data_IF_334990376909
#
_entry.id   IF_334990376909
#
_cell.length_a   1.000
_cell.length_b   1.000
_cell.length_c   1.000
_cell.angle_alpha   90.00
_cell.angle_beta   90.00
_cell.angle_gamma   90.00
#
_symmetry.space_group_name_H-M   'P 1'
#
loop_
_entity.id
_entity.type
_entity.pdbx_description
1 polymer ?
#
# COMPACT_ATOMS: atom_id res chain seq x y z
N UNK A 1 -10.34 -39.21 -18.22
CA UNK A 1 -8.86 -39.07 -18.60
C UNK A 1 -7.74 -37.90 -17.98
N UNK A 2 -9.13 -36.87 -17.66
CA UNK A 2 -8.29 -35.03 -17.41
C UNK A 2 -7.32 -35.35 -16.13
N UNK A 3 -8.00 -36.25 -15.12
CA UNK A 3 -7.52 -36.21 -13.49
C UNK A 3 -6.40 -37.28 -13.42
N UNK A 4 -6.19 -37.58 -14.46
CA UNK A 4 -4.92 -38.25 -14.31
C UNK A 4 -3.88 -37.67 -15.05
N UNK A 5 -4.02 -36.81 -15.89
CA UNK A 5 -3.04 -35.69 -16.84
C UNK A 5 -2.54 -34.76 -15.92
N UNK A 6 -3.45 -34.42 -14.90
CA UNK A 6 -3.16 -32.96 -13.58
C UNK A 6 -2.24 -34.09 -12.74
N UNK A 7 -2.31 -35.22 -12.15
CA UNK A 7 -1.38 -35.85 -11.42
C UNK A 7 0.05 -35.94 -12.20
N UNK A 8 0.29 -36.28 -13.27
CA UNK A 8 1.23 -36.54 -13.87
C UNK A 8 2.28 -34.89 -13.77
N UNK A 9 1.57 -34.08 -14.38
CA UNK A 9 2.03 -32.67 -14.31
C UNK A 9 2.40 -32.33 -13.06
N UNK A 10 1.91 -32.61 -11.85
CA UNK A 10 2.11 -32.09 -10.14
C UNK A 10 3.40 -33.01 -9.78
N UNK A 11 3.48 -34.60 -10.34
CA UNK A 11 4.54 -35.34 -10.12
C UNK A 11 5.68 -34.89 -10.83
N UNK A 12 5.56 -34.13 -12.13
CA UNK A 12 6.55 -33.47 -12.66
C UNK A 12 7.54 -32.74 -12.18
N UNK A 13 6.72 -31.46 -11.53
CA UNK A 13 6.75 -30.50 -11.27
C UNK A 13 8.30 -30.29 -9.71
N UNK A 14 7.93 -31.51 -8.98
CA UNK A 14 8.83 -31.63 -7.89
C UNK A 14 10.22 -33.15 -7.87
N UNK A 15 10.21 -33.12 -9.30
CA UNK A 15 10.88 -35.04 -9.24
C UNK A 15 12.34 -34.10 -8.58
N UNK A 16 13.04 -35.38 -7.94
CA UNK A 16 14.24 -35.73 -7.33
C UNK A 16 15.40 -34.54 -8.11
N UNK A 17 15.91 -34.39 -8.90
CA UNK A 17 16.57 -33.90 -9.95
C UNK A 17 16.64 -32.49 -9.56
N UNK A 18 15.21 -32.01 -9.74
CA UNK A 18 15.37 -30.59 -9.64
C UNK A 18 15.19 -29.95 -8.02
N UNK A 19 14.62 -30.84 -7.25
CA UNK A 19 14.74 -30.72 -5.72
C UNK A 19 16.28 -30.26 -5.47
N UNK A 20 17.27 -31.42 -6.01
CA UNK A 20 18.60 -31.47 -5.86
C UNK A 20 19.60 -30.52 -6.85
N UNK A 21 18.69 -29.89 -7.62
CA UNK A 21 19.30 -28.41 -8.32
C UNK A 21 18.72 -27.39 -7.51
N UNK A 22 17.68 -27.44 -7.05
CA UNK A 22 16.56 -25.97 -6.21
C UNK A 22 17.95 -25.92 -4.83
N UNK A 23 18.73 -26.88 -4.17
CA UNK A 23 19.33 -27.03 -3.16
C UNK A 23 20.78 -26.49 -3.25
N UNK A 24 21.46 -27.27 -4.65
CA UNK A 24 22.60 -26.31 -5.48
C UNK A 24 22.69 -25.29 -5.81
N UNK A 25 21.23 -24.44 -6.26
CA UNK A 25 21.40 -23.14 -7.10
C UNK A 25 20.96 -22.06 -6.44
N UNK A 26 19.53 -22.32 -5.51
CA UNK A 26 19.21 -21.10 -4.58
C UNK A 26 19.27 -21.15 -3.34
N UNK A 27 19.55 -22.11 -2.80
CA UNK A 27 19.88 -22.33 -0.97
C UNK A 27 21.09 -21.83 -0.55
N UNK A 28 21.37 -21.18 0.49
CA UNK A 28 22.95 -21.08 0.79
C UNK A 28 23.27 -22.38 1.03
N UNK A 29 25.21 -21.97 1.24
CA UNK A 29 25.87 -23.03 1.23
C UNK A 29 25.70 -24.06 3.14
N UNK A 30 25.25 -25.05 3.14
CA UNK A 30 25.29 -25.73 4.96
C UNK A 30 24.49 -25.31 5.41
N UNK A 31 22.98 -25.35 4.30
CA UNK A 31 21.56 -25.51 4.41
C UNK A 31 21.39 -26.85 5.00
N UNK A 32 20.54 -26.99 6.45
CA UNK A 32 20.62 -28.78 6.84
C UNK A 32 19.56 -29.42 6.18
N UNK A 33 19.54 -30.66 6.40
CA UNK A 33 18.04 -31.60 5.21
C UNK A 33 16.88 -31.07 5.75
N UNK A 34 16.55 -31.08 7.14
CA UNK A 34 15.60 -30.40 7.90
C UNK A 34 15.08 -28.86 7.34
N UNK A 35 16.04 -28.48 7.26
CA UNK A 35 15.82 -26.77 6.55
C UNK A 35 15.37 -26.57 5.57
N UNK A 36 16.10 -27.14 4.57
CA UNK A 36 15.78 -27.36 3.39
C UNK A 36 14.86 -28.07 2.65
N UNK A 37 14.15 -29.20 3.69
CA UNK A 37 12.81 -30.05 3.39
C UNK A 37 11.59 -29.26 4.08
N UNK A 38 12.02 -28.43 4.80
CA UNK A 38 10.78 -27.37 4.83
C UNK A 38 10.95 -26.47 4.26
N UNK A 39 11.92 -25.67 3.75
CA UNK A 39 11.44 -24.83 2.56
C UNK A 39 11.24 -25.47 1.45
N UNK A 40 11.34 -26.94 0.80
CA UNK A 40 10.49 -27.08 -0.07
C UNK A 40 9.37 -27.07 -0.20
N UNK A 41 8.78 -27.79 1.04
CA UNK A 41 7.00 -28.10 1.66
C UNK A 41 6.70 -26.53 1.26
N UNK A 42 7.11 -25.89 1.84
CA UNK A 42 6.40 -24.20 1.65
C UNK A 42 6.46 -23.96 0.57
N UNK A 43 7.69 -23.96 -0.18
CA UNK A 43 7.57 -23.98 -1.95
C UNK A 43 6.14 -25.01 -2.57
N UNK A 44 6.02 -25.83 -2.37
CA UNK A 44 4.59 -26.60 -2.51
C UNK A 44 3.43 -26.41 -2.40
N UNK A 45 3.43 -26.02 -0.87
CA UNK A 45 2.24 -25.20 -0.49
C UNK A 45 1.97 -24.07 -0.79
N UNK A 46 2.80 -22.95 -1.23
CA UNK A 46 2.77 -21.67 -1.49
C UNK A 46 2.30 -21.48 -2.90
N UNK A 47 2.64 -22.90 -3.96
CA UNK A 47 2.81 -22.57 -5.30
C UNK A 47 3.57 -21.85 -5.89
N UNK A 48 4.77 -21.32 -5.14
CA UNK A 48 5.99 -20.18 -5.44
C UNK A 48 7.18 -20.67 -5.70
N UNK A 49 7.63 -21.11 -6.81
CA UNK A 49 8.80 -21.81 -7.58
C UNK A 49 10.23 -20.77 -7.29
N UNK A 50 10.75 -21.40 -7.07
CA UNK A 50 12.44 -20.70 -6.50
C UNK A 50 13.28 -20.93 -7.31
N UNK A 51 13.07 -21.42 -8.64
CA UNK A 51 14.15 -21.42 -9.65
C UNK A 51 13.66 -20.20 -10.85
N UNK A 52 12.29 -19.59 -10.49
CA UNK A 52 11.57 -18.65 -11.44
C UNK A 52 11.77 -17.24 -10.07
N UNK A 53 12.50 -17.59 -8.96
CA UNK A 53 12.94 -16.18 -8.20
C UNK A 53 11.38 -15.97 -7.29
N UNK A 54 10.45 -16.88 -7.47
CA UNK A 54 9.06 -16.68 -6.59
C UNK A 54 8.68 -16.65 -5.33
N UNK A 55 10.22 -17.49 -4.89
CA UNK A 55 10.44 -18.00 -3.30
C UNK A 55 12.30 -17.78 -2.94
N UNK A 56 12.86 -17.47 -2.02
CA UNK A 56 14.55 -17.32 -1.81
C UNK A 56 13.78 -18.83 -0.25
N UNK A 57 15.68 -18.57 0.20
CA UNK A 57 15.76 -19.05 1.38
C UNK A 57 16.94 -18.59 1.83
N UNK A 58 16.93 -17.91 2.32
CA UNK A 58 17.75 -16.35 3.23
C UNK A 58 18.38 -17.18 4.31
N UNK A 59 19.60 -16.95 4.74
CA UNK A 59 19.89 -16.81 5.98
C UNK A 59 19.72 -15.85 6.93
N UNK A 60 19.49 -16.07 7.97
CA UNK A 60 19.26 -15.17 9.06
C UNK A 60 20.02 -15.72 10.47
N UNK A 61 20.77 -14.53 11.26
CA UNK A 61 21.61 -14.72 12.58
C UNK A 61 19.89 -14.13 13.35
N UNK A 62 19.49 -15.51 14.39
CA UNK A 62 18.58 -15.30 15.11
C UNK A 62 19.22 -15.47 16.33
N UNK A 63 18.76 -14.86 17.62
CA UNK A 63 19.30 -15.03 19.09
C UNK A 63 18.74 -16.27 19.15
N UNK A 64 19.51 -17.51 19.42
CA UNK A 64 17.96 -18.33 20.48
C UNK A 64 19.26 -18.87 21.85
N UNK A 65 19.61 -17.29 22.18
CA UNK A 65 19.92 -17.39 23.92
C UNK A 65 18.75 -16.55 24.28
N UNK A 66 19.37 -16.60 25.84
CA UNK A 66 18.66 -15.00 26.51
C UNK A 66 19.59 -13.30 25.52
N UNK A 67 18.33 -12.82 26.82
CA UNK A 67 19.16 -11.12 26.74
C UNK A 67 20.80 -11.52 27.51
N UNK A 68 20.85 -11.95 28.48
CA UNK A 68 21.83 -11.82 29.17
C UNK A 68 23.31 -12.82 28.39
N UNK A 69 22.97 -13.43 27.80
CA UNK A 69 23.58 -14.84 26.94
C UNK A 69 23.19 -14.66 25.46
N UNK A 70 23.65 -13.60 24.58
CA UNK A 70 23.25 -14.59 23.55
C UNK A 70 23.79 -15.35 22.36
N UNK A 71 22.72 -16.14 21.80
CA UNK A 71 23.76 -17.26 21.48
C UNK A 71 23.16 -17.56 19.84
N UNK A 72 23.70 -16.22 18.94
CA UNK A 72 23.50 -16.70 17.77
C UNK A 72 23.43 -17.25 16.90
N UNK A 73 22.83 -17.98 16.33
CA UNK A 73 22.65 -18.97 15.52
C UNK A 73 22.50 -18.81 14.17
N UNK A 74 23.02 -18.76 12.74
CA UNK A 74 22.14 -19.10 11.76
C UNK A 74 21.30 -19.97 11.32
N UNK A 75 20.44 -19.38 10.86
CA UNK A 75 18.63 -20.03 10.27
C UNK A 75 18.32 -19.99 9.11
N UNK A 76 17.86 -20.95 7.64
CA UNK A 76 17.49 -20.65 6.87
C UNK A 76 16.14 -20.44 6.58
N UNK A 77 15.35 -19.17 6.46
CA UNK A 77 13.73 -19.05 6.26
C UNK A 77 13.19 -18.91 4.94
N UNK A 78 12.40 -19.09 4.78
CA UNK A 78 11.41 -18.86 3.61
C UNK A 78 11.34 -17.78 3.45
N UNK A 79 11.16 -17.13 2.15
CA UNK A 79 11.22 -15.66 2.14
C UNK A 79 9.94 -15.46 0.50
N UNK A 80 8.94 -15.68 0.28
CA UNK A 80 7.94 -15.30 -0.73
C UNK A 80 8.48 -13.75 -0.92
N UNK A 81 8.61 -13.58 -2.70
CA UNK A 81 8.66 -12.56 -3.39
C UNK A 81 7.73 -11.63 -3.84
N UNK A 82 7.17 -10.55 -3.53
CA UNK A 82 5.97 -10.40 -4.22
C UNK A 82 5.65 -10.21 -5.69
N UNK A 83 6.76 -9.98 -6.81
CA UNK A 83 6.82 -10.67 -7.76
C UNK A 83 6.06 -11.97 -7.78
N UNK A 84 6.63 -12.92 -7.18
CA UNK A 84 6.01 -14.51 -6.91
C UNK A 84 4.68 -14.54 -7.25
N UNK A 85 4.49 -13.90 -5.58
CA UNK A 85 2.77 -13.40 -5.26
C UNK A 85 1.82 -13.07 -6.68
N UNK A 86 2.48 -12.12 -6.96
CA UNK A 86 1.62 -11.53 -8.09
C UNK A 86 1.66 -12.90 -9.50
N UNK A 87 2.56 -13.23 -9.98
CA UNK A 87 2.67 -14.18 -10.91
C UNK A 87 2.05 -15.45 -10.42
N UNK A 88 1.63 -15.90 -8.88
CA UNK A 88 1.05 -17.26 -8.51
C UNK A 88 -0.18 -16.34 -8.76
N UNK A 89 -1.09 -15.36 -8.33
CA UNK A 89 -2.33 -14.22 -8.55
C UNK A 89 -2.59 -14.48 -9.97
N UNK A 90 -1.83 -13.99 -11.02
CA UNK A 90 -2.32 -13.70 -12.61
C UNK A 90 -2.90 -15.71 -12.70
N UNK A 91 -2.22 -16.38 -12.34
CA UNK A 91 -2.39 -17.98 -12.48
C UNK A 91 -3.34 -18.19 -11.76
N UNK A 92 -4.70 -17.21 -11.13
CA UNK A 92 -5.80 -17.76 -10.70
C UNK A 92 -6.97 -17.16 -11.58
N UNK A 93 -7.90 -18.48 -12.11
CA UNK A 93 -8.79 -18.14 -13.16
C UNK A 93 -9.63 -17.10 -12.96
N UNK A 94 -9.92 -16.48 -11.62
CA UNK A 94 -10.54 -15.17 -10.98
C UNK A 94 -10.02 -14.37 -10.94
N UNK A 95 -8.65 -14.24 -11.29
CA UNK A 95 -8.00 -12.75 -11.07
C UNK A 95 -7.95 -11.74 -11.89
N UNK A 96 -8.50 -10.67 -11.75
CA UNK A 96 -8.35 -9.65 -13.29
C UNK A 96 -7.71 -8.68 -12.75
N UNK A 97 -7.22 -8.59 -12.25
CA UNK A 97 -5.86 -7.48 -12.10
C UNK A 97 -5.93 -6.73 -10.27
N UNK A 98 -4.49 -6.74 -10.25
CA UNK A 98 -4.06 -5.75 -9.21
C UNK A 98 -3.60 -4.47 -9.44
N UNK A 99 -4.38 -2.98 -8.59
CA UNK A 99 -3.53 -2.07 -9.00
C UNK A 99 -2.87 -1.44 -7.58
N UNK A 100 -2.07 -0.59 -7.79
CA UNK A 100 -1.42 -0.38 -6.70
C UNK A 100 -0.82 0.90 -6.75
N UNK A 101 -0.60 2.11 -5.79
CA UNK A 101 0.32 3.30 -5.90
C UNK A 101 0.50 4.06 -4.76
N UNK A 102 2.18 4.56 -4.18
CA UNK A 102 1.96 5.25 -3.34
C UNK A 102 1.52 6.84 -3.89
N UNK A 103 1.07 7.07 -2.56
CA UNK A 103 0.20 8.40 -1.98
C UNK A 103 1.02 9.80 -1.53
N UNK A 104 1.11 10.76 -2.05
CA UNK A 104 2.21 11.77 -1.60
C UNK A 104 1.28 12.51 -0.70
N UNK A 105 1.39 13.55 0.05
CA UNK A 105 0.81 14.46 0.97
C UNK A 105 0.06 15.29 0.02
N UNK A 106 0.38 15.70 -1.34
CA UNK A 106 -0.74 16.51 -2.28
C UNK A 106 -0.91 15.61 -3.23
N UNK A 107 -1.88 14.79 -3.00
CA UNK A 107 -2.07 13.65 -3.81
C UNK A 107 -3.96 13.68 -3.25
N UNK A 108 -4.69 13.86 -4.36
CA UNK A 108 -6.11 13.68 -4.65
C UNK A 108 -6.26 12.37 -4.55
N UNK A 109 -6.55 11.64 -3.41
CA UNK A 109 -6.88 9.95 -2.94
C UNK A 109 -8.00 10.16 -1.96
N UNK A 110 -9.59 9.43 -2.07
CA UNK A 110 -10.93 8.80 -2.26
C UNK A 110 -10.54 7.46 -2.05
N UNK A 111 -10.65 6.69 -1.31
CA UNK A 111 -11.31 5.12 -1.13
C UNK A 111 -12.38 4.68 -0.24
N UNK A 112 -13.73 4.46 -1.88
CA UNK A 112 -14.83 3.95 -1.31
C UNK A 112 -14.78 2.56 -0.76
N UNK A 113 -14.35 2.00 0.50
CA UNK A 113 -14.01 0.98 0.94
C UNK A 113 -15.58 0.00 0.71
N UNK A 114 -16.85 0.90 0.48
CA UNK A 114 -18.19 0.05 0.10
C UNK A 114 -18.02 -0.72 -1.07
N UNK A 115 -17.95 0.14 -1.98
CA UNK A 115 -17.77 -0.12 -3.36
C UNK A 115 -16.45 -0.76 -3.90
N UNK A 116 -15.74 -1.24 -3.18
CA UNK A 116 -14.18 -1.01 -3.19
C UNK A 116 -13.31 -0.74 -4.41
N UNK A 117 -13.76 0.50 -4.63
CA UNK A 117 -13.65 2.04 -5.62
C UNK A 117 -12.15 2.88 -5.16
N UNK A 118 -11.31 3.24 -5.78
CA UNK A 118 -10.49 3.90 -5.29
C UNK A 118 -9.91 5.08 -6.08
N UNK A 119 -10.13 6.40 -6.11
CA UNK A 119 -9.89 7.57 -6.92
C UNK A 119 -8.37 8.38 -6.61
N UNK A 120 -7.81 7.86 -7.38
CA UNK A 120 -6.43 8.55 -7.06
C UNK A 120 -6.15 9.32 -8.08
N UNK A 121 -5.60 10.89 -7.75
CA UNK A 121 -5.42 11.89 -9.02
C UNK A 121 -3.88 12.36 -8.51
N UNK A 122 -3.35 12.72 -9.52
CA UNK A 122 -1.59 13.08 -8.85
C UNK A 122 -0.85 13.48 -10.31
N UNK A 123 -0.08 14.66 -9.85
CA UNK A 123 0.63 15.11 -11.05
C UNK A 123 2.00 14.64 -10.82
N UNK A 124 2.37 13.60 -11.91
CA UNK A 124 3.65 13.25 -11.50
C UNK A 124 5.18 13.66 -11.33
N UNK A 125 5.17 14.99 -12.04
CA UNK A 125 6.07 16.22 -11.75
C UNK A 125 5.78 17.25 -11.14
N UNK A 126 4.80 17.42 -10.32
CA UNK A 126 4.56 18.02 -9.10
C UNK A 126 4.81 17.30 -7.43
N UNK A 127 4.98 15.76 -7.89
CA UNK A 127 5.29 15.17 -6.32
C UNK A 127 6.45 15.31 -5.90
N UNK A 128 6.64 16.25 -5.07
CA UNK A 128 7.71 16.83 -4.10
C UNK A 128 7.39 16.98 -2.35
N UNK A 129 6.37 15.97 -1.83
CA UNK A 129 5.65 16.65 -0.46
C UNK A 129 5.94 15.27 -0.21
N UNK A 130 5.71 14.88 1.44
CA UNK A 130 5.92 13.59 1.70
C UNK A 130 5.51 12.62 1.17
N UNK A 131 5.73 11.46 1.72
CA UNK A 131 5.14 10.11 1.15
C UNK A 131 4.51 9.96 2.71
N UNK A 132 2.74 9.72 2.31
CA UNK A 132 1.75 9.07 3.32
C UNK A 132 1.57 7.80 3.37
N UNK A 133 1.73 7.20 2.25
CA UNK A 133 1.17 5.65 2.20
C UNK A 133 1.11 5.41 1.07
N UNK A 134 0.45 4.32 1.06
CA UNK A 134 0.12 3.25 -0.47
C UNK A 134 -0.99 2.56 -0.23
N UNK A 135 -1.86 2.92 -1.56
CA UNK A 135 -2.70 1.94 -1.57
C UNK A 135 -2.90 0.60 -2.40
N UNK A 136 -3.75 -0.29 -2.13
CA UNK A 136 -3.69 -1.56 -3.36
C UNK A 136 -4.93 -1.86 -3.54
N UNK A 137 -5.35 -1.99 -4.98
CA UNK A 137 -6.82 -2.99 -4.82
C UNK A 137 -6.59 -4.42 -5.77
N UNK A 138 -7.03 -5.17 -5.48
CA UNK A 138 -7.49 -6.40 -6.46
C UNK A 138 -8.98 -6.92 -6.65
N UNK A 139 -8.92 -7.12 -7.67
CA UNK A 139 -10.27 -7.61 -8.07
C UNK A 139 -10.32 -9.58 -8.60
N UNK A 140 -11.31 -9.82 -7.82
CA UNK A 140 -11.64 -10.99 -8.62
C UNK A 140 -13.08 -11.48 -9.26
N UNK A 141 -13.18 -12.60 -9.75
CA UNK A 141 -14.34 -12.58 -10.24
C UNK A 141 -15.41 -13.23 -8.94
N UNK A 142 -16.83 -12.99 -9.32
CA UNK A 142 -17.31 -13.33 -8.64
C UNK A 142 -17.20 -12.63 -6.67
N UNK A 143 -16.32 -11.95 -6.59
CA UNK A 143 -15.87 -11.12 -5.13
C UNK A 143 -16.34 -9.66 -5.11
N UNK A 144 -16.53 -9.36 -4.25
CA UNK A 144 -16.31 -7.95 -4.28
C UNK A 144 -14.52 -7.34 -3.97
N UNK A 145 -14.07 -6.04 -5.01
CA UNK A 145 -12.56 -5.38 -4.82
C UNK A 145 -12.55 -5.86 -3.33
N UNK A 146 -11.36 -5.71 -3.30
CA UNK A 146 -10.52 -5.98 -1.92
C UNK A 146 -9.59 -4.97 -2.08
N UNK A 147 -9.25 -4.26 -1.72
CA UNK A 147 -8.85 -2.42 -1.06
C UNK A 147 -8.03 -2.78 0.18
N UNK A 148 -6.98 -2.37 -0.01
CA UNK A 148 -5.82 -1.95 1.12
C UNK A 148 -5.29 -0.84 1.26
N UNK A 149 -5.26 0.14 2.59
CA UNK A 149 -4.76 1.47 2.61
C UNK A 149 -3.32 1.04 3.41
N UNK A 150 -2.29 1.05 3.29
CA UNK A 150 -1.06 1.24 4.34
C UNK A 150 -0.78 2.75 4.63
N UNK A 151 -0.48 2.78 6.21
CA UNK A 151 -0.10 4.47 6.48
C UNK A 151 1.69 4.20 6.50
N UNK A 152 2.05 4.97 5.72
CA UNK A 152 3.45 4.86 5.68
C UNK A 152 4.40 5.19 6.77
N UNK A 153 4.17 6.10 7.93
CA UNK A 153 4.75 6.06 9.22
C UNK A 153 4.32 5.51 10.09
N UNK A 154 3.56 3.63 10.41
CA UNK A 154 3.20 2.73 10.70
C UNK A 154 4.01 1.87 10.27
N UNK A 155 4.31 1.90 9.17
CA UNK A 155 5.08 0.78 8.20
C UNK A 155 7.00 1.28 7.91
N UNK A 156 7.02 2.51 8.18
CA UNK A 156 8.33 2.44 7.43
C UNK A 156 9.29 2.03 8.51
N UNK A 157 10.60 1.10 8.15
CA UNK A 157 11.45 0.78 8.79
C UNK A 157 12.58 1.34 8.81
N UNK A 158 13.65 1.36 9.78
CA UNK A 158 14.77 1.82 10.08
C UNK A 158 16.07 1.32 9.35
N UNK A 159 16.31 0.73 7.80
CA UNK A 159 16.94 -0.08 7.36
C UNK A 159 17.23 0.85 5.91
N UNK A 160 18.66 0.49 5.65
CA UNK A 160 19.05 1.54 4.27
C UNK A 160 18.10 1.37 2.74
N UNK A 161 17.21 0.16 2.64
CA UNK A 161 16.36 -0.16 1.56
C UNK A 161 15.18 0.69 1.76
N UNK A 162 14.50 0.78 2.63
CA UNK A 162 13.91 2.35 3.40
C UNK A 162 13.93 3.21 2.87
N UNK A 163 15.41 3.61 3.66
CA UNK A 163 15.72 5.01 3.42
C UNK A 163 16.30 5.02 1.47
N UNK A 164 16.23 4.00 0.77
CA UNK A 164 16.83 4.60 -0.75
C UNK A 164 15.52 4.66 -1.31
N UNK A 165 14.64 3.77 -1.09
CA UNK A 165 13.74 3.54 -2.16
C UNK A 165 11.91 3.10 -1.00
N UNK A 166 12.10 4.45 -0.52
CA UNK A 166 10.85 4.55 0.68
C UNK A 166 8.86 4.30 -0.35
N UNK A 167 8.96 4.62 -1.55
CA UNK A 167 7.87 4.30 -1.95
C UNK A 167 7.54 3.45 -2.82
N UNK A 168 8.60 2.15 -3.11
CA UNK A 168 8.75 0.99 -3.88
C UNK A 168 8.44 -0.05 -2.74
N UNK A 169 8.92 0.51 -1.85
CA UNK A 169 8.42 -0.48 -0.35
C UNK A 169 6.98 -0.37 0.25
N UNK A 170 6.42 0.94 0.45
CA UNK A 170 5.05 0.83 0.76
C UNK A 170 4.24 0.23 0.09
N UNK A 171 4.57 0.53 -1.08
CA UNK A 171 3.59 0.25 -2.41
C UNK A 171 3.68 -1.22 -2.64
N UNK A 172 5.17 -1.94 -2.57
CA UNK A 172 5.41 -3.55 -2.03
C UNK A 172 4.33 -4.04 -1.05
N UNK A 173 4.31 -3.74 -0.01
CA UNK A 173 3.28 -3.76 1.22
C UNK A 173 2.39 -3.95 0.77
N UNK A 174 1.94 -3.09 0.34
CA UNK A 174 0.13 -2.39 0.02
C UNK A 174 -0.46 -3.78 -0.62
N UNK A 175 0.51 -4.04 -1.74
CA UNK A 175 0.46 -5.09 -2.90
C UNK A 175 0.17 -6.47 -2.43
N UNK A 176 0.85 -7.04 -1.50
CA UNK A 176 1.46 -8.24 -0.39
C UNK A 176 0.12 -8.30 0.25
N UNK A 177 -0.48 -7.04 1.25
CA UNK A 177 -1.15 -7.29 2.09
C UNK A 177 -2.96 -6.96 1.57
N UNK A 178 -2.72 -6.77 0.47
CA UNK A 178 -3.85 -7.09 -0.75
C UNK A 178 -4.20 -8.02 -1.25
N UNK A 179 -3.48 -8.63 -1.69
CA UNK A 179 -2.88 -9.80 -2.59
C UNK A 179 -3.47 -11.29 -1.04
N UNK A 180 -3.14 -10.72 0.21
CA UNK A 180 -2.90 -11.55 1.60
C UNK A 180 -4.56 -11.88 1.58
N UNK A 181 -5.05 -10.52 1.70
CA UNK A 181 -6.82 -10.35 2.07
C UNK A 181 -7.67 -11.04 0.86
N UNK A 182 -7.26 -10.80 -0.64
CA UNK A 182 -7.78 -11.47 -1.74
C UNK A 182 -7.66 -12.70 -1.95
N UNK A 183 -6.33 -13.60 -1.62
CA UNK A 183 -6.85 -14.74 -1.49
C UNK A 183 -6.01 -15.51 -0.17
N UNK A 184 -6.92 -15.54 0.93
CA UNK A 184 -6.26 -16.07 2.36
C UNK A 184 -5.95 -17.50 2.26
N UNK A 185 -6.45 -18.26 1.37
CA UNK A 185 -5.96 -19.71 1.49
C UNK A 185 -4.32 -19.91 0.89
N UNK A 186 -4.43 -18.88 -0.27
CA UNK A 186 -2.83 -19.10 -1.48
C UNK A 186 -1.95 -18.38 -0.34
N UNK A 187 -1.90 -17.00 -0.26
CA UNK A 187 -1.36 -16.24 0.96
C UNK A 187 -1.57 -15.36 1.63
N UNK A 188 -2.12 -15.78 2.73
CA UNK A 188 -2.52 -15.44 3.64
C UNK A 188 -1.62 -15.70 4.90
N UNK A 189 -0.60 -16.67 4.94
CA UNK A 189 0.69 -16.73 5.69
C UNK A 189 1.87 -16.44 4.96
N UNK A 190 1.73 -15.91 3.84
CA UNK A 190 3.22 -15.59 2.95
C UNK A 190 3.39 -14.00 3.07
N UNK A 191 4.33 -13.57 4.25
CA UNK A 191 4.73 -12.08 4.83
C UNK A 191 5.68 -11.71 3.85
N UNK A 192 6.30 -10.66 3.40
CA UNK A 192 7.59 -10.27 2.83
C UNK A 192 7.99 -9.44 3.76
N UNK A 193 9.59 -9.37 3.68
CA UNK A 193 10.62 -9.02 4.45
C UNK A 193 9.75 -7.70 5.15
N UNK A 194 9.55 -7.16 4.16
CA UNK A 194 9.48 -5.41 3.94
C UNK A 194 8.18 -5.34 5.08
N UNK A 195 7.08 -6.08 5.36
CA UNK A 195 5.95 -6.50 6.32
C UNK A 195 5.98 -6.72 7.52
N UNK A 196 7.67 -7.24 7.68
CA UNK A 196 7.79 -8.26 8.97
C UNK A 196 8.99 -6.75 9.19
N UNK A 197 8.81 -6.46 11.23
CA UNK A 197 9.86 -5.63 11.89
C UNK A 197 11.47 -6.02 11.41
N UNK A 198 11.95 -4.99 11.49
CA UNK A 198 13.17 -5.31 11.40
C UNK A 198 13.69 -5.73 12.44
N UNK A 199 14.55 -6.59 12.79
CA UNK A 199 15.25 -7.28 14.10
C UNK A 199 16.72 -6.31 13.44
N UNK A 200 16.83 -6.16 15.36
CA UNK A 200 17.58 -5.10 15.41
C UNK A 200 18.70 -4.45 14.35
N UNK A 201 18.94 -3.72 13.74
CA UNK A 201 20.21 -4.18 12.31
C UNK A 201 21.41 -3.81 12.88
N UNK A 202 22.12 -4.90 13.52
CA UNK A 202 23.79 -4.40 14.10
C UNK A 202 24.08 -4.19 12.58
N UNK A 203 25.52 -3.52 12.52
CA UNK A 203 26.04 -3.02 11.43
C UNK A 203 26.96 -4.34 11.07
N UNK A 204 26.87 -5.26 10.90
CA UNK A 204 28.12 -6.42 10.46
C UNK A 204 29.04 -5.37 9.68
N UNK A 205 30.58 -5.22 10.18
CA UNK A 205 31.83 -5.13 9.66
C UNK A 205 31.96 -6.45 8.76
N UNK A 206 31.27 -5.84 7.25
CA UNK A 206 31.80 -7.17 5.88
C UNK A 206 32.96 -7.48 5.68
N UNK A 207 33.51 -8.39 6.20
CA UNK A 207 34.61 -9.35 5.64
C UNK A 207 34.13 -9.37 3.66
N UNK A 208 34.93 -9.21 2.73
CA UNK A 208 34.34 -8.78 1.18
C UNK A 208 34.33 -10.22 0.93
N UNK A 209 33.12 -10.56 1.08
CA UNK A 209 32.19 -11.69 0.30
C UNK A 209 31.55 -11.31 -1.22
N UNK A 210 32.16 -11.81 -2.08
CA UNK A 210 32.14 -11.97 -3.11
C UNK A 210 30.74 -11.18 -3.77
N UNK A 211 30.47 -10.31 -4.36
CA UNK A 211 29.56 -9.49 -4.75
C UNK A 211 28.54 -10.12 -5.79
N UNK A 212 27.67 -11.02 -5.50
CA UNK A 212 26.95 -11.71 -6.45
C UNK A 212 26.02 -10.54 -7.02
N UNK A 213 26.13 -9.75 -7.18
CA UNK A 213 25.40 -8.32 -7.87
C UNK A 213 24.62 -9.12 -8.81
N UNK A 214 23.08 -8.76 -8.91
CA UNK A 214 22.04 -8.56 -10.23
C UNK A 214 22.54 -8.12 -10.38
N UNK A 215 23.56 -7.43 -11.50
CA UNK A 215 23.42 -6.67 -12.78
C UNK A 215 22.30 -6.65 -13.40
N UNK A 216 21.86 -5.38 -13.25
CA UNK A 216 20.49 -4.70 -14.16
C UNK A 216 20.38 -5.20 -15.71
N UNK A 217 20.86 -5.59 -16.35
CA UNK A 217 21.26 -5.59 -17.51
C UNK A 217 20.20 -4.41 -17.95
N UNK A 218 21.05 -3.14 -18.15
CA UNK A 218 19.88 -1.57 -18.82
C UNK A 218 20.65 -0.23 -18.21
N UNK A 219 21.38 -0.37 -17.06
CA UNK A 219 21.66 0.92 -16.28
C UNK A 219 23.24 1.32 -15.93
N UNK A 220 23.34 1.64 -17.14
CA UNK A 220 24.84 1.87 -17.30
C UNK A 220 24.85 3.56 -17.90
N UNK A 221 24.61 4.97 -17.32
CA UNK A 221 24.44 5.47 -18.07
C UNK A 221 25.67 6.35 -17.99
N UNK A 222 26.02 5.85 -19.93
CA UNK A 222 27.27 6.66 -20.02
C UNK A 222 26.93 7.69 -20.94
N UNK A 223 27.55 8.40 -21.65
CA UNK A 223 27.17 9.93 -22.56
C UNK A 223 27.56 8.83 -24.00
N UNK A 224 27.07 8.10 -24.54
CA UNK A 224 27.53 8.11 -26.09
C UNK A 224 26.82 8.51 -27.43
N UNK A 225 28.16 9.47 -27.63
CA UNK A 225 27.62 10.15 -28.82
C UNK A 225 27.31 9.25 -30.20
N UNK A 226 26.39 9.10 -30.52
CA UNK A 226 25.75 8.36 -31.36
C UNK A 226 25.40 9.45 -32.67
N UNK A 227 26.78 9.38 -33.33
CA UNK A 227 27.03 9.87 -34.88
C UNK A 227 26.14 8.78 -35.84
N UNK A 228 25.03 9.09 -36.26
CA UNK A 228 24.19 8.63 -36.95
C UNK A 228 24.74 9.67 -38.87
N UNK A 229 25.24 8.96 -39.47
CA UNK A 229 25.14 9.26 -40.95
C UNK A 229 23.46 9.98 -41.69
N UNK A 230 23.53 11.07 -41.78
CA UNK A 230 22.31 11.70 -42.84
C UNK A 230 21.59 10.27 -43.84
N UNK A 231 20.15 10.45 -44.06
CA UNK A 231 19.94 9.60 -45.36
C UNK A 231 20.54 10.23 -46.49
N UNK A 232 20.67 10.16 -47.82
CA UNK A 232 20.86 10.55 -49.07
C UNK A 232 19.56 11.37 -49.11
N UNK A 233 19.90 12.58 -49.61
CA UNK A 233 19.15 13.53 -50.33
C UNK A 233 17.92 13.26 -51.93
N UNK A 234 16.59 13.45 -51.97
CA UNK A 234 16.56 13.38 -52.63
C UNK A 234 16.75 14.75 -53.74
N UNK A 235 17.02 14.28 -54.65
CA UNK A 235 17.15 15.53 -55.96
C UNK A 235 15.96 16.62 -56.05
N UNK A 236 16.61 17.70 -56.22
CA UNK A 236 15.81 19.13 -56.35
C UNK A 236 15.56 19.13 -57.85
N UNK A 237 14.38 19.54 -58.82
CA UNK A 237 14.45 19.84 -59.84
C UNK A 237 15.27 21.56 -60.47
N UNK A 238 15.75 21.30 -61.15
CA UNK A 238 16.32 22.78 -61.95
C UNK A 238 14.99 23.08 -62.87
N UNK A 239 15.13 24.07 -63.09
CA UNK A 239 14.08 25.11 -63.54
C UNK A 239 13.62 24.72 -65.38
N UNK A 240 11.96 24.85 -66.26
CA UNK A 240 11.68 24.82 -67.03
C UNK A 240 10.89 26.38 -67.35
N UNK A 241 10.76 27.05 -68.26
CA UNK A 241 10.75 28.02 -68.38
C UNK A 241 8.86 27.87 -69.21
N UNK A 242 8.27 28.48 -69.45
CA UNK A 242 7.32 29.17 -70.05
C UNK A 242 6.82 28.48 -71.64
N UNK A 243 5.43 27.58 -72.29
CA UNK A 243 4.50 28.04 -73.01
C UNK A 243 3.34 28.07 -72.58
N UNK A 244 2.63 28.88 -72.94
CA UNK A 244 1.36 29.15 -72.32
C UNK A 244 0.27 28.73 -73.78
N UNK A 245 -0.79 28.21 -73.07
CA UNK A 245 -1.78 27.98 -73.86
C UNK A 245 -3.47 27.31 -73.05
N UNK A 246 -4.40 28.55 -73.48
CA UNK A 246 -5.53 28.54 -72.46
C UNK A 246 -6.32 27.63 -72.87
N UNK A 247 -7.45 27.28 -71.07
CA UNK A 247 -8.68 28.02 -71.36
C UNK A 247 -9.49 27.97 -69.96
N UNK A 248 -10.09 28.98 -69.95
CA UNK A 248 -10.94 28.60 -68.61
C UNK A 248 -11.97 27.18 -68.57
N UNK A 249 -11.55 26.97 -67.02
CA UNK A 249 -12.92 27.32 -65.84
C UNK A 249 -14.27 26.89 -65.66
N UNK A 250 -14.03 25.76 -64.84
CA UNK A 250 -15.68 25.77 -63.76
C UNK A 250 -14.73 25.10 -62.58
N UNK A 251 -15.45 25.38 -61.40
CA UNK A 251 -15.13 25.26 -60.27
C UNK A 251 -16.16 24.64 -58.92
N UNK A 252 -16.46 23.65 -57.40
CA UNK A 252 -17.27 23.09 -56.92
C UNK A 252 -18.36 22.96 -57.03
N UNK A 253 -18.84 22.05 -56.25
CA UNK A 253 -18.52 21.11 -54.75
C UNK A 253 -18.62 20.48 -54.28
N UNK A 254 -18.32 19.83 -53.22
CA UNK A 254 -18.74 18.60 -52.38
C UNK A 254 -19.45 18.61 -51.87
N UNK A 255 -20.00 17.48 -51.74
CA UNK A 255 -21.48 16.15 -50.99
C UNK A 255 -21.92 16.87 -49.95
N UNK A 256 -22.82 16.75 -49.47
CA UNK A 256 -23.22 16.06 -48.53
C UNK A 256 -24.38 14.84 -48.32
N UNK A 257 -25.05 14.77 -46.68
CA UNK A 257 -25.64 12.99 -46.91
C UNK A 257 -27.24 13.23 -47.34
N UNK A 258 -27.33 12.14 -47.96
CA UNK A 258 -29.26 11.44 -48.18
C UNK A 258 -29.70 11.52 -47.17
N UNK A 259 -30.88 11.79 -46.27
CA UNK A 259 -32.10 11.12 -45.77
C UNK A 259 -32.75 10.58 -46.57
N UNK A 260 -33.87 9.53 -46.64
CA UNK A 260 -35.02 9.69 -47.27
C UNK A 260 -36.16 9.52 -46.10
N UNK A 261 -37.57 10.32 -46.64
CA UNK A 261 -39.08 9.73 -45.43
C UNK A 261 -40.13 9.96 -45.83
N UNK A 262 -40.78 9.15 -44.80
CA UNK A 262 -42.13 8.76 -44.55
C UNK A 262 -42.78 8.56 -45.48
N UNK A 263 -44.17 8.10 -44.59
CA UNK A 263 -45.51 7.89 -44.49
C UNK A 263 -46.00 7.75 -43.26
N UNK A 264 -47.43 8.04 -43.27
CA UNK A 264 -48.16 8.36 -41.54
C UNK A 264 -49.04 7.59 -41.33
N UNK A 265 -49.29 7.49 -39.62
CA UNK A 265 -50.26 7.52 -38.66
C UNK A 265 -51.85 7.64 -39.06
N UNK A 266 -52.80 6.75 -38.63
CA UNK A 266 -52.82 7.39 -37.01
C UNK A 266 -53.18 6.97 -35.79
N UNK A 267 -53.41 6.90 -34.69
CA UNK A 267 -53.43 5.86 -33.43
C UNK A 267 -54.70 5.70 -32.84
N UNK A 268 -55.20 4.70 -32.04
CA UNK A 268 -56.27 4.36 -31.01
C UNK A 268 -55.86 3.55 -29.62
N UNK A 269 -55.60 3.68 -28.40
CA UNK A 269 -56.55 3.61 -27.41
C UNK A 269 -57.01 2.51 -27.19
N UNK A 270 -57.22 2.78 -25.77
CA UNK A 270 -56.96 1.33 -24.75
C UNK A 270 -56.05 0.12 -23.95
N UNK A 271 -55.94 0.08 -23.01
CA UNK A 271 -56.54 -0.16 -21.57
C UNK A 271 -56.95 -1.32 -20.98
N UNK A 272 -56.51 -2.39 -20.07
CA UNK A 272 -56.78 -3.00 -18.92
C UNK A 272 -55.82 -3.18 -18.52
N UNK A 273 -55.96 -3.29 -16.77
CA UNK A 273 -56.58 -3.57 -15.73
C UNK A 273 -57.22 -4.58 -15.89
N UNK A 274 -57.20 -5.67 -15.03
CA UNK A 274 -57.94 -6.54 -14.54
C UNK A 274 -57.11 -7.09 -12.65
N UNK A 275 -57.69 -6.58 -12.22
CA UNK A 275 -58.36 -7.16 -10.59
C UNK A 275 -57.13 -8.40 -10.30
N UNK A 276 -56.90 -7.73 -8.95
CA UNK A 276 -56.97 -8.31 -7.66
C UNK A 276 -58.12 -9.27 -7.14
N UNK A 277 -58.31 -10.50 -6.36
CA UNK A 277 -59.23 -10.59 -5.30
C UNK A 277 -58.64 -11.03 -3.87
N UNK A 278 -59.21 -9.83 -2.91
CA UNK A 278 -58.64 -10.47 -1.56
C UNK A 278 -59.48 -11.63 -1.78
N UNK A 279 -59.68 -12.33 -0.97
CA UNK A 279 -60.38 -13.05 0.20
C UNK A 279 -59.96 -13.71 1.53
N UNK A 280 -60.12 -13.11 2.30
CA UNK A 280 -60.11 -13.47 4.00
C UNK A 280 -60.96 -14.82 4.10
N UNK A 281 -60.27 -15.98 4.50
CA UNK A 281 -60.92 -16.99 5.66
C UNK A 281 -59.82 -18.27 6.44
N UNK A 282 -59.47 -18.32 7.23
CA UNK A 282 -60.08 -18.46 9.06
C UNK A 282 -59.26 -18.88 9.51
N UNK A 283 -58.92 -19.11 10.53
CA UNK A 283 -58.25 -19.39 11.63
C UNK A 283 -59.52 -20.50 12.19
N UNK A 284 -58.30 -22.27 12.52
CA UNK A 284 -58.83 -22.70 14.25
C UNK A 284 -57.72 -22.72 14.81
N UNK A 285 -57.82 -22.55 16.09
CA UNK A 285 -56.74 -22.86 16.99
C UNK A 285 -57.06 -23.68 17.96
N UNK A 286 -55.90 -24.66 18.94
CA UNK A 286 -56.02 -24.90 20.11
C UNK A 286 -54.32 -24.28 20.96
N UNK A 287 -54.63 -23.63 21.72
CA UNK A 287 -55.23 -24.14 23.02
C UNK A 287 -54.01 -25.37 23.86
N UNK A 288 -53.22 -25.52 24.66
CA UNK A 288 -53.36 -24.42 25.98
C UNK A 288 -51.91 -24.11 26.90
N UNK A 289 -51.46 -23.66 27.63
CA UNK A 289 -51.87 -22.67 28.60
C UNK A 289 -51.37 -21.72 28.77
N UNK A 290 -51.41 -20.99 30.33
CA UNK A 290 -50.31 -19.86 30.86
C UNK A 290 -49.83 -19.69 31.60
N UNK A 291 -48.54 -18.78 32.15
CA UNK A 291 -48.34 -18.34 33.31
C UNK A 291 -47.96 -16.89 33.22
N UNK A 292 -48.15 -16.28 34.42
CA UNK A 292 -48.71 -14.49 34.82
C UNK A 292 -47.47 -13.48 34.83
N UNK A 293 -48.18 -12.38 34.52
CA UNK A 293 -47.89 -10.88 34.14
C UNK A 293 -46.79 -10.18 35.66
N UNK A 294 -46.34 -9.40 34.99
CA UNK A 294 -45.99 -8.44 35.60
C UNK A 294 -45.32 -7.36 34.73
N UNK A 295 -45.70 -5.91 34.86
CA UNK A 295 -46.11 -5.39 34.01
C UNK A 295 -44.58 -3.94 33.96
N UNK A 296 -44.43 -3.39 32.54
CA UNK A 296 -43.86 -2.59 31.50
C UNK A 296 -45.23 -1.17 32.26
N UNK A 297 -44.30 -0.13 32.23
CA UNK A 297 -45.39 1.23 32.30
C UNK A 297 -44.71 1.90 30.99
N UNK A 298 -45.40 2.82 30.72
CA UNK A 298 -45.72 3.93 29.55
C UNK A 298 -45.44 5.05 29.60
N UNK A 299 -45.29 6.07 28.50
CA UNK A 299 -43.78 6.50 29.01
C UNK A 299 -43.95 8.48 29.33
N UNK A 300 -43.38 8.95 29.99
CA UNK A 300 -42.99 10.29 30.09
C UNK A 300 -41.65 11.45 29.32
N UNK A 301 -42.25 12.38 28.66
CA UNK A 301 -42.30 13.79 28.08
C UNK A 301 -40.20 14.14 27.87
N UNK A 302 -40.01 14.06 26.68
CA UNK A 302 -38.82 14.71 26.69
C UNK A 302 -38.17 16.04 27.54
N UNK A 303 -37.13 16.30 27.17
CA UNK A 303 -36.46 17.14 27.65
C UNK A 303 -35.74 17.39 25.92
N UNK A 304 -35.25 18.82 26.02
CA UNK A 304 -34.60 19.40 24.57
C UNK A 304 -32.84 18.94 24.98
N UNK A 305 -32.44 19.22 23.69
CA UNK A 305 -30.98 18.25 24.29
C UNK A 305 -30.23 19.11 24.94
N UNK A 306 -29.01 18.92 26.12
CA UNK A 306 -28.36 19.82 26.73
C UNK A 306 -27.17 20.00 26.22
N UNK A 307 -26.90 21.42 26.10
CA UNK A 307 -25.38 21.51 24.77
C UNK A 307 -23.99 21.07 25.96
N UNK A 308 -23.26 20.27 25.18
CA UNK A 308 -22.08 19.85 25.70
C UNK A 308 -21.16 20.43 25.96
N UNK A 309 -20.55 20.13 27.22
CA UNK A 309 -19.02 21.34 27.75
C UNK A 309 -18.10 20.56 27.39
N UNK A 310 -17.03 21.57 27.27
CA UNK A 310 -16.14 21.06 26.52
C UNK A 310 -14.79 20.50 27.40
N UNK A 311 -14.48 19.49 26.70
CA UNK A 311 -13.85 18.45 27.22
C UNK A 311 -12.37 18.86 27.92
N UNK A 312 -12.30 18.73 29.53
CA UNK A 312 -10.86 19.02 30.40
C UNK A 312 -9.36 18.33 29.21
N UNK A 313 -8.64 19.06 29.12
CA UNK A 313 -7.32 18.53 28.10
C UNK A 313 -6.79 17.61 29.29
N UNK A 314 -5.80 16.69 28.60
CA UNK A 314 -5.15 15.69 29.12
C UNK A 314 -3.85 16.65 29.32
N UNK A 315 -3.65 16.69 30.68
CA UNK A 315 -2.02 17.24 31.02
C UNK A 315 -1.07 16.22 30.07
N UNK A 316 -0.24 17.23 29.14
CA UNK A 316 0.81 16.25 28.67
C UNK A 316 2.06 15.73 29.69
N UNK A 317 2.60 14.64 29.71
CA UNK A 317 3.48 14.10 30.72
C UNK A 317 5.11 14.20 29.80
N UNK A 318 5.44 15.15 29.05
CA UNK A 318 6.40 15.41 28.57
C UNK A 318 7.47 16.07 29.67
N UNK A 319 8.56 15.49 29.53
CA UNK A 319 10.03 15.52 30.89
C UNK A 319 11.07 16.41 29.91
N UNK A 320 11.60 17.23 29.96
CA UNK A 320 12.95 17.98 30.16
C UNK A 320 13.90 17.06 29.63
N UNK A 321 14.79 16.37 28.85
CA UNK A 321 15.64 15.87 28.89
C UNK A 321 17.10 16.65 28.55
N UNK A 322 17.02 17.92 28.97
CA UNK A 322 18.43 18.91 28.81
C UNK A 322 18.29 20.06 29.58
N UNK A 323 19.54 20.97 29.51
CA UNK A 323 19.25 22.11 30.38
C UNK A 323 19.55 22.17 31.66
N UNK A 324 18.91 23.58 31.95
CA UNK A 324 19.09 23.16 34.24
C UNK A 324 17.67 22.58 34.34
N UNK A 325 16.43 22.54 33.53
CA UNK A 325 15.58 22.25 34.06
C UNK A 325 15.01 20.61 33.99
N UNK A 326 16.16 19.97 33.74
CA UNK A 326 16.10 18.52 33.09
C UNK A 326 15.78 17.92 34.21
N UNK A 327 14.49 16.72 33.61
CA UNK A 327 14.05 15.97 34.59
C UNK A 327 12.47 16.49 35.26
N UNK A 328 12.34 17.92 35.12
CA UNK A 328 11.08 18.29 35.37
C UNK A 328 9.94 17.86 33.93
N UNK A 329 8.84 17.91 34.40
CA UNK A 329 8.12 18.08 33.11
C UNK A 329 7.63 18.86 32.86
N UNK A 330 7.27 19.24 32.04
CA UNK A 330 7.01 20.42 30.89
C UNK A 330 5.89 21.39 31.74
N UNK A 331 4.90 20.48 32.33
CA UNK A 331 3.55 20.59 33.32
C UNK A 331 4.44 21.46 34.63
N UNK A 332 5.30 21.49 35.05
CA UNK A 332 6.12 21.99 36.55
C UNK A 332 7.03 23.34 35.91
N UNK A 333 7.06 23.72 34.56
CA UNK A 333 8.01 24.80 34.24
C UNK A 333 6.79 26.07 34.09
N UNK A 334 6.65 26.94 34.26
CA UNK A 334 6.37 27.98 33.53
C UNK A 334 6.77 28.76 32.16
N UNK A 335 6.00 29.35 31.51
CA UNK A 335 6.00 29.85 30.25
C UNK A 335 7.23 30.41 29.91
N UNK A 336 7.57 31.60 30.88
CA UNK A 336 9.20 32.11 30.54
C UNK A 336 10.28 30.78 30.58
N UNK A 337 10.11 29.89 31.61
CA UNK A 337 11.35 28.78 31.68
C UNK A 337 11.43 27.77 30.64
N UNK A 338 10.01 27.72 29.97
CA UNK A 338 9.43 27.07 29.00
C UNK A 338 10.17 27.81 27.54
N UNK A 339 10.07 28.66 27.23
CA UNK A 339 10.61 29.27 25.99
C UNK A 339 12.24 29.14 26.30
N UNK A 340 12.84 29.78 27.41
CA UNK A 340 13.95 29.30 27.83
C UNK A 340 15.04 28.07 27.20
N UNK A 341 14.31 27.06 27.96
CA UNK A 341 14.32 25.97 27.28
C UNK A 341 14.72 24.88 26.08
N UNK A 342 13.26 25.80 25.59
CA UNK A 342 12.94 25.57 23.96
C UNK A 342 14.40 26.13 23.01
N UNK A 343 14.67 27.46 23.24
CA UNK A 343 15.52 28.40 22.77
C UNK A 343 17.35 27.73 23.16
N UNK A 344 17.31 27.61 24.03
CA UNK A 344 18.77 26.34 24.87
C UNK A 344 18.44 25.14 23.67
N UNK A 345 17.89 24.80 23.33
CA UNK A 345 18.29 23.79 22.69
C UNK A 345 18.23 24.13 21.00
N UNK A 346 17.64 24.80 20.73
CA UNK A 346 17.79 25.95 19.49
C UNK A 346 19.49 25.99 19.31
N UNK A 347 19.96 26.70 20.27
CA UNK A 347 21.18 27.22 20.14
C UNK A 347 22.21 26.00 20.27
N UNK A 348 22.35 24.94 21.19
CA UNK A 348 22.60 23.87 21.27
C UNK A 348 23.45 23.33 20.08
N UNK A 349 21.45 22.61 19.30
CA UNK A 349 21.80 22.13 17.67
C UNK A 349 22.35 23.46 16.52
N UNK A 350 22.18 24.37 16.70
CA UNK A 350 22.81 25.20 15.60
C UNK A 350 24.29 25.04 16.13
N UNK A 351 24.92 24.61 17.19
CA UNK A 351 26.28 24.96 17.80
C UNK A 351 27.18 23.55 17.41
N UNK A 352 26.05 22.69 17.47
CA UNK A 352 26.71 21.05 17.11
C UNK A 352 25.90 19.99 15.97
N UNK A 353 25.25 20.37 14.81
CA UNK A 353 24.11 19.43 14.43
C UNK A 353 24.44 18.02 14.28
N UNK A 354 25.19 17.56 14.37
CA UNK A 354 25.66 16.25 14.23
C UNK A 354 26.58 15.26 15.40
N UNK A 355 26.14 16.15 16.07
CA UNK A 355 26.30 15.64 17.70
C UNK A 355 25.31 13.88 18.09
N UNK A 356 26.13 12.91 18.73
CA UNK A 356 25.51 11.74 18.94
C UNK A 356 23.88 11.92 19.58
N UNK A 357 24.05 13.38 20.51
CA UNK A 357 22.73 14.03 21.54
C UNK A 357 22.06 14.67 20.46
N UNK A 358 22.26 15.26 19.41
CA UNK A 358 21.48 16.44 18.44
C UNK A 358 19.93 15.62 18.53
N UNK A 359 20.10 13.79 17.73
CA UNK A 359 19.05 13.17 17.28
C UNK A 359 18.06 13.33 19.06
N UNK A 360 17.88 12.93 19.95
CA UNK A 360 17.39 12.62 20.88
C UNK A 360 16.64 14.12 21.23
N UNK A 361 17.95 15.30 21.28
CA UNK A 361 17.27 16.73 21.73
C UNK A 361 16.54 17.08 20.49
N UNK A 362 16.43 17.18 19.74
CA UNK A 362 15.43 16.88 18.54
C UNK A 362 14.14 16.76 18.71
N UNK A 363 14.32 15.60 19.12
CA UNK A 363 12.73 15.12 19.44
C UNK A 363 12.02 15.24 20.49
N UNK A 364 13.18 15.73 21.68
CA UNK A 364 12.32 16.37 23.01
C UNK A 364 12.48 17.67 22.80
N UNK A 365 12.58 18.36 21.83
CA UNK A 365 12.57 20.08 21.77
C UNK A 365 10.97 19.89 20.82
N UNK A 366 10.84 18.77 19.63
CA UNK A 366 9.67 19.04 19.44
C UNK A 366 8.24 18.72 20.06
N UNK A 367 8.48 18.05 21.21
CA UNK A 367 7.47 17.60 22.28
C UNK A 367 7.29 19.15 22.87
N UNK A 368 8.51 19.37 23.56
CA UNK A 368 8.09 21.11 24.38
C UNK A 368 7.56 22.05 23.26
N UNK A 369 7.93 22.01 21.88
CA UNK A 369 7.14 23.22 21.03
C UNK A 369 5.86 23.01 21.06
N UNK A 370 5.33 21.84 20.65
CA UNK A 370 4.09 20.88 20.81
C UNK A 370 3.28 21.59 21.97
N UNK A 371 4.03 21.04 23.32
CA UNK A 371 3.33 21.78 24.55
C UNK A 371 3.06 23.29 24.75
N UNK A 372 3.93 24.40 23.94
CA UNK A 372 3.63 25.69 24.10
C UNK A 372 2.72 26.47 23.06
N UNK A 373 2.65 25.44 22.36
CA UNK A 373 1.97 26.00 20.96
C UNK A 373 0.13 25.42 21.77
N UNK A 374 0.59 24.27 22.39
CA UNK A 374 -1.05 24.12 23.44
C UNK A 374 -1.26 25.12 24.19
N UNK A 375 -0.50 25.80 24.99
CA UNK A 375 -0.99 26.71 25.86
C UNK A 375 -1.34 27.89 25.38
N UNK A 376 -0.31 28.48 24.17
CA UNK A 376 -0.61 29.30 23.56
C UNK A 376 -2.33 29.19 22.63
N UNK A 377 -2.46 28.24 22.75
CA UNK A 377 -4.35 28.11 22.31
C UNK A 377 -5.34 28.14 22.95
N UNK A 378 -4.90 27.99 24.41
CA UNK A 378 -5.92 28.32 25.70
C UNK A 378 -5.57 29.93 26.15
N UNK A 379 -6.67 30.41 25.93
CA UNK A 379 -6.46 31.99 26.54
C UNK A 379 -6.62 31.18 27.99
N UNK A 380 -6.06 32.21 28.42
CA UNK A 380 -5.48 32.18 30.31
C UNK A 380 -7.03 33.10 30.81
N UNK A 381 -7.98 31.85 31.49
CA UNK A 381 -9.57 32.37 31.96
C UNK A 381 -8.71 32.87 33.68
N UNK A 382 -8.92 34.24 33.18
CA UNK A 382 -8.51 35.33 34.30
C UNK A 382 -9.21 34.43 36.29
N UNK A 383 -7.75 34.56 36.33
CA UNK A 383 -8.00 34.02 38.27
C UNK A 383 -8.47 35.34 38.58
N UNK A 384 -9.69 35.83 38.86
CA UNK A 384 -10.34 36.71 39.85
C UNK A 384 -10.00 36.09 41.40
N UNK A 385 -8.91 37.23 41.87
CA UNK A 385 -9.40 37.40 43.73
C UNK A 385 -8.89 38.95 43.52
#
# INVERSE_FOLDING_TARGET
MEAHNKAETASSQWSSERVELIKRTICPRGIGEDEFALFIEQCKRSGLDPLLKEAFCVARRQNAGNREKPNWVTRYEFQPSEAGMLARAERFPDFKGIQASAVYAEDEIIVDQGRGEVLHRFNPAKRKGSLVGAWSRVVRDGKLPVVVWLDFAGYVQQTPLWAKIPTTMIEKCARVAALRKAYPEAFGGLYVREEMPAEEFEPTQAEPAASHGYEVLGARSAPVKASFPPPPAAPEPAPVQAQAQETHRETVREPEPVRESVKARPAATSAKEVREPVVARETPAKEVKAREKTPEPTPAAEPAPAVEAPAKLKSSSVVVAFGPHKGKTASELNDEELAETIDLAHEKLMEQPKAKWARPMRENLAALETEAELRCRVPAVDAKA
#
